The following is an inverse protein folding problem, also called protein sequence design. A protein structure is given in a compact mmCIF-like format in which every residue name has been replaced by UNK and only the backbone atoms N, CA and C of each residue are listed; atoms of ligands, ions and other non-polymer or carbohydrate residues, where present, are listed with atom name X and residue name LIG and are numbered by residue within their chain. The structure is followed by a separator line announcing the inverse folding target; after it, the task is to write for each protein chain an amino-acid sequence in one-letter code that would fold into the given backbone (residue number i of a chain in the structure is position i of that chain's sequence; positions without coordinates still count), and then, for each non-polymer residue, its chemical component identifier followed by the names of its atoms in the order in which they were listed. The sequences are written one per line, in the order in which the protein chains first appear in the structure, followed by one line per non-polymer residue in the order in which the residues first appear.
data_IF_010146514962
#
_entry.id   IF_010146514962
#
_cell.length_a   1.000
_cell.length_b   1.000
_cell.length_c   1.000
_cell.angle_alpha   90.00
_cell.angle_beta   90.00
_cell.angle_gamma   90.00
#
_symmetry.space_group_name_H-M   'P 1'
#
loop_
_entity.id
_entity.type
_entity.pdbx_description
1 polymer ?
#
# COMPACT_ATOMS: atom_id res chain seq x y z
N UNK A 1 -11.41 12.29 2.29
CA UNK A 1 -10.98 12.66 3.88
C UNK A 1 -9.59 11.45 3.25
N UNK A 2 -8.74 11.54 4.76
CA UNK A 2 -7.76 10.75 4.31
C UNK A 2 -7.81 9.40 5.34
N UNK A 3 -7.08 8.45 4.76
CA UNK A 3 -7.81 6.74 5.13
C UNK A 3 -6.85 6.06 6.27
N UNK A 4 -4.91 6.54 5.44
CA UNK A 4 -3.86 6.08 6.62
C UNK A 4 -2.98 6.96 6.00
N UNK A 5 -2.12 7.71 7.07
CA UNK A 5 -0.52 8.49 6.71
C UNK A 5 0.43 7.95 7.76
N UNK A 6 1.27 8.02 7.02
CA UNK A 6 2.71 7.90 7.77
C UNK A 6 3.79 8.65 7.69
N UNK A 7 4.04 9.18 8.74
CA UNK A 7 5.06 10.08 8.45
C UNK A 7 6.42 9.64 8.72
N UNK A 8 7.71 9.90 8.32
CA UNK A 8 9.16 8.88 8.42
C UNK A 8 10.14 9.97 8.69
N UNK A 9 10.83 10.20 10.02
CA UNK A 9 11.93 11.50 10.32
C UNK A 9 13.37 10.80 9.00
N UNK A 10 13.08 9.65 7.91
CA UNK A 10 14.47 9.43 7.14
C UNK A 10 13.54 9.00 5.39
N UNK A 11 13.98 8.25 5.08
CA UNK A 11 13.71 8.18 3.79
C UNK A 11 12.79 6.90 3.75
N UNK A 12 12.20 6.52 2.88
CA UNK A 12 11.04 5.69 2.48
C UNK A 12 11.76 4.50 1.88
N UNK A 13 11.48 3.06 2.35
CA UNK A 13 12.54 2.43 1.83
C UNK A 13 11.15 1.29 1.19
N UNK A 14 11.67 0.57 -0.02
CA UNK A 14 10.51 -0.67 -0.17
C UNK A 14 10.12 -1.69 0.96
N UNK A 15 10.63 -1.64 1.96
CA UNK A 15 9.81 -2.59 3.32
C UNK A 15 8.85 -1.65 3.91
N UNK A 16 9.37 -0.41 3.98
CA UNK A 16 8.34 0.51 4.72
C UNK A 16 7.17 0.43 3.42
N UNK A 17 7.14 0.22 2.78
CA UNK A 17 6.45 0.69 1.82
C UNK A 17 5.18 -0.20 1.85
N UNK A 18 5.74 -1.66 1.96
CA UNK A 18 4.79 -2.81 2.12
C UNK A 18 4.40 -2.90 3.57
N UNK A 19 5.02 -2.51 4.00
CA UNK A 19 4.20 -1.91 5.84
C UNK A 19 3.38 -1.42 5.76
N UNK A 20 3.09 0.25 4.84
CA UNK A 20 2.56 0.95 4.98
C UNK A 20 1.19 0.31 3.76
N UNK A 21 1.38 0.03 3.22
CA UNK A 21 0.47 -0.96 2.19
C UNK A 21 -0.37 -1.75 3.07
N UNK A 22 0.22 -3.13 3.69
CA UNK A 22 -0.50 -4.18 4.49
C UNK A 22 -1.32 -3.72 5.46
N UNK A 23 -0.78 -2.00 6.23
CA UNK A 23 -1.81 -0.87 7.04
C UNK A 23 -2.58 -0.71 6.21
N UNK A 24 -2.73 0.04 5.11
CA UNK A 24 -3.43 0.68 4.28
C UNK A 24 -4.55 -0.34 3.97
N UNK A 25 -4.87 -1.36 3.44
CA UNK A 25 -5.55 -2.63 3.03
C UNK A 25 -6.41 -2.79 4.46
N UNK A 26 -5.91 -2.63 5.73
CA UNK A 26 -6.94 -3.03 6.26
C UNK A 26 -7.86 -2.17 6.86
N UNK A 27 -7.44 -0.77 6.18
CA UNK A 27 -8.51 0.19 6.69
C UNK A 27 -9.18 0.98 5.70
N UNK A 28 -8.65 0.78 4.14
CA UNK A 28 -9.71 0.56 2.77
C UNK A 28 -10.85 -0.60 3.15
N UNK A 29 -12.30 0.50 3.54
CA UNK A 29 -13.38 -0.27 3.82
C UNK A 29 -14.37 0.74 2.57
N UNK A 30 -14.83 -0.54 1.92
CA UNK A 30 -14.66 -1.45 1.43
C UNK A 30 -13.82 -1.97 0.21
N UNK A 31 -12.58 -2.70 1.21
CA UNK A 31 -11.47 -3.73 0.33
C UNK A 31 -11.42 -4.59 1.30
N UNK A 32 -10.83 -5.82 0.13
CA UNK A 32 -11.10 -6.28 -1.50
C UNK A 32 -12.64 -6.36 -1.63
N UNK A 33 -12.92 -5.45 -2.57
CA UNK A 33 -14.42 -5.90 -3.06
C UNK A 33 -14.44 -6.13 -4.62
N UNK A 34 -15.12 -6.50 -5.49
CA UNK A 34 -15.22 -6.51 -6.58
C UNK A 34 -15.11 -4.78 -7.75
N UNK A 35 -14.01 -5.17 -8.34
CA UNK A 35 -13.84 -3.93 -8.81
C UNK A 35 -12.76 -2.61 -8.21
N UNK A 36 -12.32 -3.08 -6.88
CA UNK A 36 -11.58 -2.08 -5.90
C UNK A 36 -10.12 -1.98 -6.76
N UNK A 37 -9.51 -1.07 -7.09
CA UNK A 37 -8.26 -0.76 -7.38
C UNK A 37 -7.47 -0.08 -6.70
N UNK A 38 -6.30 -0.31 -6.45
CA UNK A 38 -5.31 0.68 -5.97
C UNK A 38 -4.38 1.39 -7.01
N UNK A 39 -4.44 2.60 -6.88
CA UNK A 39 -3.80 3.70 -7.77
C UNK A 39 -2.56 4.62 -7.16
N UNK A 40 -1.40 4.12 -8.13
CA UNK A 40 0.09 4.55 -7.01
C UNK A 40 0.80 5.50 -8.50
N UNK A 41 1.35 6.02 -8.52
CA UNK A 41 2.05 6.59 -9.47
C UNK A 41 3.47 5.59 -9.84
N UNK A 42 4.43 5.83 -10.55
CA UNK A 42 5.71 4.22 -11.18
C UNK A 42 6.93 4.74 -10.57
N UNK A 43 6.48 5.52 -9.06
CA UNK A 43 8.02 5.35 -8.52
C UNK A 43 8.63 4.26 -8.18
N UNK A 44 9.95 4.20 -7.74
CA UNK A 44 10.92 3.16 -8.24
C UNK A 44 10.43 2.49 -6.54
N UNK A 45 10.49 3.36 -5.33
CA UNK A 45 9.82 2.64 -4.13
C UNK A 45 8.62 1.47 -4.02
N UNK A 46 7.85 1.57 -5.22
CA UNK A 46 7.03 1.09 -5.03
C UNK A 46 6.84 -0.27 -5.92
N UNK A 47 8.54 -0.61 -6.52
CA UNK A 47 8.34 -1.81 -7.72
C UNK A 47 9.49 -2.55 -6.75
N UNK A 48 8.45 -2.93 -5.40
CA UNK A 48 8.33 -4.07 -4.27
C UNK A 48 8.53 -5.64 -4.32
N UNK A 49 9.17 -6.22 -4.92
CA UNK A 49 8.89 -7.83 -5.09
C UNK A 49 8.19 -8.06 -3.05
N UNK A 50 6.69 -9.06 -3.87
CA UNK A 50 5.48 -9.20 -2.71
C UNK A 50 4.44 -8.52 -2.67
N UNK A 51 5.18 -6.77 -3.25
CA UNK A 51 3.36 -6.08 -3.26
C UNK A 51 2.43 -6.42 -4.01
N UNK A 52 2.15 -6.91 -5.03
CA UNK A 52 1.13 -7.55 -5.51
C UNK A 52 0.54 -8.93 -4.94
N UNK A 53 1.41 -9.74 -4.49
CA UNK A 53 1.11 -10.81 -3.96
C UNK A 53 -0.22 -10.35 -2.37
N UNK A 54 0.72 -9.01 -1.77
CA UNK A 54 0.14 -8.66 -0.88
C UNK A 54 -1.19 -8.11 -0.85
N UNK A 55 -1.41 -7.07 -1.97
CA UNK A 55 -2.74 -7.03 -2.29
C UNK A 55 -3.69 -7.67 -3.07
N UNK A 56 -3.18 -8.63 -3.75
CA UNK A 56 -4.35 -9.69 -4.29
C UNK A 56 -4.59 -11.09 -2.92
N UNK A 57 -3.68 -11.11 -1.69
CA UNK A 57 -4.09 -11.73 -1.00
C UNK A 57 -5.25 -11.53 0.48
N UNK A 58 -5.69 -10.05 -0.40
CA UNK A 58 -6.59 -9.71 0.78
C UNK A 58 -8.09 -9.88 0.36
#
# INVERSE_FOLDING_TARGET
GVLHLDILTRSWTGEDFLRYVDLLLDRMNPFPQKNSVLVMDNGSSHHVEGLRELVEAR
#
